data_IF_299011391819
#
_entry.id   IF_299011391819
#
_cell.length_a   1.000
_cell.length_b   1.000
_cell.length_c   1.000
_cell.angle_alpha   90.00
_cell.angle_beta   90.00
_cell.angle_gamma   90.00
#
_symmetry.space_group_name_H-M   'P 1'
#
loop_
_entity.id
_entity.type
_entity.pdbx_description
1 polymer ?
#
# COMPACT_ATOMS: atom_id res chain seq x y z
N UNK A 1 -21.04 -7.33 8.46
CA UNK A 1 -19.43 -7.61 8.54
C UNK A 1 -19.15 -5.92 8.59
N UNK A 2 -18.22 -5.97 10.59
CA UNK A 2 -17.86 -4.78 10.27
C UNK A 2 -16.76 -4.38 9.85
N UNK A 3 -16.05 -3.60 8.68
CA UNK A 3 -14.87 -2.72 8.87
C UNK A 3 -14.34 -2.16 9.65
N UNK A 4 -12.49 -2.20 9.36
CA UNK A 4 -11.79 -1.26 10.11
C UNK A 4 -12.22 0.08 9.33
N UNK A 5 -12.82 0.98 10.67
CA UNK A 5 -13.31 2.97 9.98
C UNK A 5 -11.68 3.50 10.85
N UNK A 6 -11.03 3.08 11.42
CA UNK A 6 -10.22 4.22 12.17
C UNK A 6 -9.06 3.59 11.44
N UNK A 7 -7.96 4.00 10.40
CA UNK A 7 -7.10 3.65 9.60
C UNK A 7 -5.66 4.30 10.77
N UNK A 8 -5.39 3.41 11.28
CA UNK A 8 -3.54 3.84 11.89
C UNK A 8 -2.27 3.02 11.30
N UNK A 9 -2.33 2.04 11.01
CA UNK A 9 -1.27 1.23 10.25
C UNK A 9 -1.75 1.00 8.74
N UNK A 10 -0.93 1.28 7.69
CA UNK A 10 -1.01 1.29 6.34
C UNK A 10 -0.08 0.62 6.19
N UNK A 11 -0.23 -0.83 5.30
CA UNK A 11 0.43 -1.71 4.54
C UNK A 11 0.47 -1.73 3.07
N UNK A 12 1.76 -1.32 2.43
CA UNK A 12 2.04 -1.21 1.09
C UNK A 12 2.85 -2.45 0.57
N UNK A 13 2.20 -3.04 -0.56
CA UNK A 13 2.79 -4.00 -1.19
C UNK A 13 3.47 -3.64 -2.51
N UNK A 14 5.00 -3.41 -2.93
CA UNK A 14 4.98 -2.64 -3.85
C UNK A 14 5.86 -1.68 -3.59
N UNK A 15 7.04 -1.00 -3.71
CA UNK A 15 8.06 0.06 -3.54
C UNK A 15 7.62 0.88 -4.49
N UNK A 16 7.70 0.75 -6.08
CA UNK A 16 8.01 1.37 -6.59
C UNK A 16 7.34 2.73 -6.99
N UNK A 17 7.19 3.12 -8.41
CA UNK A 17 6.95 4.49 -8.72
C UNK A 17 5.21 4.81 -7.64
N UNK A 18 4.63 4.29 -8.12
CA UNK A 18 2.69 4.33 -7.22
C UNK A 18 3.04 3.90 -6.19
N UNK A 19 3.48 2.83 -5.86
CA UNK A 19 3.45 2.27 -4.43
C UNK A 19 4.16 3.60 -3.36
N UNK A 20 5.51 3.72 -3.72
CA UNK A 20 6.32 5.11 -2.82
C UNK A 20 5.45 6.26 -2.56
N UNK A 21 4.17 6.76 -3.69
CA UNK A 21 3.78 7.78 -3.71
C UNK A 21 2.40 7.36 -2.49
N UNK A 22 1.86 6.00 -2.35
CA UNK A 22 0.86 5.80 -1.39
C UNK A 22 1.67 6.05 -0.04
N UNK A 23 3.25 5.69 -0.16
CA UNK A 23 3.59 5.70 1.15
C UNK A 23 4.13 6.81 1.63
N UNK A 24 4.44 7.72 1.01
CA UNK A 24 4.68 8.99 1.30
C UNK A 24 3.61 9.94 1.26
N UNK A 25 1.87 9.27 0.82
CA UNK A 25 0.57 10.04 1.18
C UNK A 25 0.55 9.78 2.82
N UNK A 26 0.46 8.29 2.71
CA UNK A 26 0.53 8.00 4.24
C UNK A 26 1.15 8.63 5.18
N UNK A 27 2.40 8.34 5.42
CA UNK A 27 3.18 9.10 5.91
C UNK A 27 2.74 10.48 6.30
N UNK A 28 2.77 11.32 5.46
CA UNK A 28 2.87 12.86 5.44
C UNK A 28 1.13 13.13 6.33
N UNK A 29 0.15 11.93 5.99
CA UNK A 29 -0.74 12.29 6.77
C UNK A 29 -0.64 11.32 8.14
N UNK A 30 0.36 11.14 8.70
CA UNK A 30 0.53 10.60 10.12
C UNK A 30 -0.01 9.16 10.49
N UNK A 31 0.14 8.60 9.53
CA UNK A 31 0.18 7.09 9.89
C UNK A 31 1.32 6.47 9.47
N UNK A 32 1.20 5.06 10.65
CA UNK A 32 2.39 4.03 10.50
C UNK A 32 2.04 3.42 9.45
N UNK A 33 3.40 2.99 8.61
CA UNK A 33 3.54 2.74 7.54
C UNK A 33 4.44 1.54 7.32
N UNK A 34 4.24 0.25 7.03
CA UNK A 34 4.25 -1.10 6.88
C UNK A 34 4.71 -1.60 5.43
N UNK A 35 5.75 -1.79 4.32
CA UNK A 35 6.22 -1.67 3.50
C UNK A 35 6.92 -2.95 3.19
N UNK A 36 6.32 -3.70 1.89
CA UNK A 36 7.07 -4.82 1.08
C UNK A 36 7.24 -4.80 0.16
N UNK A 37 8.44 -5.64 -0.37
CA UNK A 37 9.15 -5.67 -1.83
C UNK A 37 9.87 -6.46 -1.83
N UNK A 38 10.00 -7.20 -2.46
CA UNK A 38 11.09 -8.50 -3.22
C UNK A 38 12.10 -8.06 -3.65
N UNK A 39 12.13 -6.83 -4.27
CA UNK A 39 13.46 -6.29 -5.05
C UNK A 39 14.76 -6.31 -4.05
N UNK A 40 15.95 -6.33 -4.73
CA UNK A 40 17.11 -6.22 -4.12
C UNK A 40 16.73 -4.50 -3.92
N UNK A 41 17.23 -4.14 -2.88
CA UNK A 41 17.80 -2.88 -2.40
C UNK A 41 16.70 -2.07 -2.65
N UNK A 42 15.28 -2.84 -2.58
CA UNK A 42 13.72 -2.22 -2.48
C UNK A 42 13.82 -1.41 -1.52
N UNK A 43 14.60 -1.57 -0.41
CA UNK A 43 13.79 -0.69 0.86
C UNK A 43 14.85 1.02 1.06
N UNK A 44 16.31 0.94 0.59
CA UNK A 44 16.81 1.90 -0.16
C UNK A 44 16.36 2.74 -0.81
N UNK A 45 15.79 1.89 -1.83
CA UNK A 45 15.25 3.06 -3.45
C UNK A 45 14.09 3.69 -2.62
N UNK A 46 13.09 2.53 -1.85
CA UNK A 46 11.64 3.22 -1.13
C UNK A 46 11.88 4.64 -0.42
N UNK A 47 13.01 4.65 0.94
CA UNK A 47 13.69 5.21 1.29
C UNK A 47 13.93 6.77 0.27
N UNK A 48 15.12 6.74 -0.24
CA UNK A 48 14.85 7.58 -0.96
C UNK A 48 14.26 8.19 -2.05
N UNK A 49 13.07 7.75 -2.35
CA UNK A 49 11.87 8.06 -3.21
C UNK A 49 10.86 8.68 -2.18
N UNK A 50 10.85 8.12 -0.63
CA UNK A 50 10.11 9.26 -0.34
C UNK A 50 10.77 10.56 0.50
N UNK A 51 11.83 10.23 0.56
CA UNK A 51 12.93 11.58 0.86
C UNK A 51 13.06 12.51 -0.43
N UNK A 52 12.87 12.44 -1.46
CA UNK A 52 12.79 13.27 -2.64
C UNK A 52 11.37 13.56 -2.95
N UNK A 53 10.09 12.72 -2.14
CA UNK A 53 8.75 13.85 -2.17
C UNK A 53 8.57 14.49 -1.23
N UNK A 54 8.53 14.10 0.11
CA UNK A 54 8.67 14.86 1.25
C UNK A 54 8.70 16.40 1.07
N UNK A 55 9.74 16.99 0.24
CA UNK A 55 9.22 18.63 -0.14
C UNK A 55 8.25 19.18 -0.25
N UNK A 56 7.52 18.70 -1.79
CA UNK A 56 6.27 18.87 -1.83
C UNK A 56 5.31 18.64 -0.83
N UNK A 57 5.39 17.47 -0.53
CA UNK A 57 4.27 17.27 0.54
C UNK A 57 4.17 18.00 2.17
N UNK A 58 5.57 18.25 2.20
CA UNK A 58 5.68 19.68 3.64
C UNK A 58 5.08 20.87 2.92
N UNK A 59 5.41 21.45 1.71
CA UNK A 59 4.83 22.55 1.45
C UNK A 59 3.10 22.36 1.39
N UNK A 60 2.69 21.37 0.93
CA UNK A 60 1.48 21.35 0.45
C UNK A 60 0.51 21.22 2.48
N UNK A 61 1.41 20.89 3.36
CA UNK A 61 0.94 20.78 4.95
C UNK A 61 1.01 18.99 5.23
N UNK A 62 1.70 19.30 6.23
CA UNK A 62 1.60 17.65 7.16
C UNK A 62 0.72 17.33 8.00
N UNK A 63 0.19 16.35 8.07
CA UNK A 63 -1.09 16.05 9.10
C UNK A 63 0.02 16.44 10.76
N UNK A 64 -0.66 16.25 12.10
CA UNK A 64 0.15 16.32 13.05
C UNK A 64 0.43 14.54 12.96
N UNK A 65 1.82 14.44 13.72
CA UNK A 65 2.82 13.09 13.87
C UNK A 65 3.47 12.55 12.43
N UNK A 66 2.97 13.30 11.59
CA UNK A 66 3.63 12.81 10.23
C UNK A 66 5.15 13.25 10.13
N UNK A 67 5.88 11.69 9.77
CA UNK A 67 7.45 11.49 9.85
C UNK A 67 7.40 10.39 8.87
N UNK A 68 8.82 10.58 8.50
CA UNK A 68 9.36 9.30 7.10
C UNK A 68 9.34 8.28 8.24
N UNK A 69 9.93 8.55 9.54
CA UNK A 69 10.70 7.79 10.46
C UNK A 69 9.74 6.38 10.94
N UNK A 70 8.31 7.02 10.51
CA UNK A 70 7.35 5.76 10.76
C UNK A 70 6.74 4.46 9.74
N UNK A 71 8.18 4.51 8.72
CA UNK A 71 8.10 3.41 7.83
C UNK A 71 8.80 2.74 8.60
N UNK A 72 8.49 1.36 8.43
CA UNK A 72 9.02 -0.06 8.92
C UNK A 72 8.93 -0.69 7.61
N UNK A 73 9.98 -1.48 7.43
CA UNK A 73 10.29 -1.98 5.78
C UNK A 73 10.65 -3.86 6.46
N UNK A 74 9.57 -4.89 6.01
CA UNK A 74 9.31 -6.22 6.13
C UNK A 74 9.94 -7.32 5.47
N UNK A 75 10.69 -8.36 5.89
CA UNK A 75 11.00 -9.23 4.90
C UNK A 75 9.92 -10.36 4.46
N UNK A 76 8.53 -10.24 4.62
CA UNK A 76 7.55 -11.30 3.79
C UNK A 76 6.04 -10.48 4.02
N UNK A 77 5.40 -10.72 3.43
CA UNK A 77 3.83 -10.57 2.69
C UNK A 77 3.30 -10.11 4.32
N UNK A 78 3.28 -11.69 5.12
CA UNK A 78 2.70 -11.82 5.84
C UNK A 78 2.75 -10.60 7.17
N UNK A 79 4.59 -10.46 6.82
CA UNK A 79 4.45 -9.41 8.18
C UNK A 79 4.03 -8.02 7.73
N UNK A 80 4.46 -7.96 6.76
CA UNK A 80 3.46 -6.40 6.27
C UNK A 80 1.89 -6.37 6.72
N UNK A 81 1.27 -7.14 6.57
CA UNK A 81 -0.65 -7.03 6.15
C UNK A 81 -0.81 -7.85 7.36
N UNK A 82 -0.42 -8.69 8.47
CA UNK A 82 -0.96 -9.24 9.75
C UNK A 82 -1.47 -7.98 10.85
N UNK A 83 -1.23 -7.04 10.79
CA UNK A 83 -1.91 -5.86 11.85
C UNK A 83 -1.93 -4.70 11.10
N UNK A 84 -2.05 -4.65 9.80
CA UNK A 84 -2.71 -3.74 8.67
C UNK A 84 -3.71 -2.82 9.38
N UNK A 85 -4.03 -2.02 9.37
CA UNK A 85 -5.67 -1.75 9.18
C UNK A 85 -6.15 -1.27 7.68
N UNK A 86 -5.68 -1.00 6.87
CA UNK A 86 -5.83 -0.83 5.16
C UNK A 86 -4.54 -1.23 4.73
N UNK A 87 -4.56 -2.14 3.66
CA UNK A 87 -3.35 -2.91 2.41
C UNK A 87 -3.71 -2.07 1.53
N UNK A 88 -2.73 -1.79 0.28
CA UNK A 88 -2.59 -1.16 -0.78
C UNK A 88 -1.57 -2.02 -1.48
N UNK A 89 -1.79 -2.70 -2.46
CA UNK A 89 -1.05 -3.53 -3.46
C UNK A 89 -0.60 -2.46 -4.54
N UNK A 90 0.66 -2.63 -5.33
CA UNK A 90 1.12 -1.79 -6.11
C UNK A 90 2.49 -2.50 -6.91
N UNK A 91 2.21 -3.52 -7.09
CA UNK A 91 2.98 -4.49 -7.63
C UNK A 91 3.10 -4.70 -9.08
N UNK A 92 3.50 -4.86 -10.44
CA UNK A 92 3.30 -4.48 -11.58
C UNK A 92 2.37 -5.28 -11.64
N UNK A 93 2.11 -4.43 -13.11
CA UNK A 93 0.33 -5.24 -13.78
C UNK A 93 0.94 -6.45 -14.55
N UNK A 94 0.65 -7.30 -14.02
CA UNK A 94 0.74 -9.07 -14.46
C UNK A 94 -0.07 -9.72 -13.83
N UNK A 95 -0.96 -10.44 -14.58
CA UNK A 95 -1.93 -11.25 -13.84
C UNK A 95 -2.14 -12.15 -12.92
N UNK A 96 -0.72 -12.79 -13.35
CA UNK A 96 -0.20 -14.47 -12.47
C UNK A 96 0.38 -13.58 -11.56
N UNK A 97 1.12 -12.63 -11.14
CA UNK A 97 1.88 -12.08 -10.26
C UNK A 97 0.88 -11.51 -9.11
N UNK A 98 -0.30 -10.69 -9.20
CA UNK A 98 -1.38 -9.99 -8.58
C UNK A 98 -2.72 -10.89 -8.15
N UNK A 99 -2.62 -12.64 -8.82
CA UNK A 99 -3.50 -13.48 -8.37
C UNK A 99 -2.92 -14.16 -7.46
N UNK A 100 -1.30 -14.77 -7.25
CA UNK A 100 -0.58 -15.37 -6.12
C UNK A 100 -0.48 -13.92 -5.04
N UNK A 101 -0.29 -12.57 -5.23
CA UNK A 101 0.18 -12.02 -3.93
C UNK A 101 -1.35 -11.52 -3.74
N UNK A 102 -2.46 -11.63 -3.96
CA UNK A 102 -3.76 -10.97 -3.34
C UNK A 102 -4.34 -12.16 -2.80
N UNK A 103 -3.78 -13.39 -3.25
CA UNK A 103 -4.32 -14.96 -2.35
C UNK A 103 -3.45 -15.13 -1.15
N UNK A 104 -2.58 -14.55 -1.29
CA UNK A 104 -1.77 -14.51 -0.43
C UNK A 104 -1.52 -13.56 1.16
N UNK A 105 -2.04 -12.30 0.31
CA UNK A 105 -2.45 -11.03 0.99
C UNK A 105 -3.68 -11.20 2.06
N UNK A 106 -4.85 -11.93 1.25
CA UNK A 106 -5.81 -11.97 1.73
C UNK A 106 -6.48 -12.72 2.53
N UNK A 107 -5.19 -13.55 3.07
CA UNK A 107 -5.00 -14.96 3.49
C UNK A 107 -4.29 -14.80 4.86
N UNK A 108 -3.31 -13.98 4.91
CA UNK A 108 -2.59 -13.14 6.21
C UNK A 108 -3.02 -12.00 6.78
N UNK A 109 -4.30 -11.63 5.73
CA UNK A 109 -4.63 -10.26 6.84
C UNK A 109 -5.97 -10.51 7.33
N UNK A 110 -6.08 -9.77 8.79
CA UNK A 110 -7.34 -9.69 9.89
C UNK A 110 -8.39 -9.49 8.82
N UNK A 111 -9.64 -10.54 8.92
CA UNK A 111 -11.12 -10.56 7.81
C UNK A 111 -11.77 -9.38 8.20
N UNK A 112 -11.58 -8.04 8.70
CA UNK A 112 -12.04 -7.12 8.25
C UNK A 112 -11.44 -5.75 8.07
N UNK A 113 -10.25 -5.88 7.38
CA UNK A 113 -9.84 -5.00 6.98
C UNK A 113 -9.95 -4.88 5.17
N UNK A 114 -9.43 -3.51 5.02
CA UNK A 114 -9.65 -3.71 3.33
C UNK A 114 -8.28 -3.62 2.86
N UNK A 115 -8.51 -4.36 1.56
CA UNK A 115 -7.57 -4.57 0.59
C UNK A 115 -7.68 -3.68 -0.65
N UNK A 116 -6.87 -2.66 -1.03
CA UNK A 116 -6.69 -1.67 -2.23
C UNK A 116 -5.82 -2.77 -3.22
N UNK A 117 -5.53 -2.86 -4.53
CA UNK A 117 -5.40 -2.66 -5.78
C UNK A 117 -4.97 -1.56 -6.28
N UNK A 118 -3.78 -1.03 -6.72
CA UNK A 118 -3.68 -0.06 -7.73
C UNK A 118 -3.46 -0.11 -9.05
N UNK A 119 -4.34 -1.06 -9.84
CA UNK A 119 -4.18 -1.96 -10.97
C UNK A 119 -4.55 -0.43 -11.70
N UNK A 120 -4.71 -0.41 -13.07
CA UNK A 120 -5.25 0.13 -13.91
C UNK A 120 -6.05 -0.68 -15.15
N UNK A 121 -5.58 -1.56 -15.23
CA UNK A 121 -6.18 -2.97 -16.74
C UNK A 121 -6.34 -3.52 -15.93
N UNK A 122 -6.66 -4.07 -15.07
CA UNK A 122 -7.26 -5.74 -14.77
C UNK A 122 -8.58 -5.37 -14.60
N UNK A 123 -9.24 -6.40 -14.11
CA UNK A 123 -10.66 -6.55 -14.00
C UNK A 123 -10.04 -7.39 -12.71
N UNK A 124 -10.62 -6.92 -11.68
CA UNK A 124 -11.05 -7.38 -10.40
C UNK A 124 -11.36 -8.42 -10.16
N UNK A 125 -12.83 -8.81 -10.61
CA UNK A 125 -12.53 -10.92 -10.82
C UNK A 125 -11.68 -11.43 -11.33
N UNK A 126 -10.97 -11.05 -12.03
CA UNK A 126 -9.47 -11.58 -12.32
C UNK A 126 -8.89 -12.00 -11.35
N UNK A 127 -8.22 -11.21 -11.11
CA UNK A 127 -6.58 -11.04 -10.23
C UNK A 127 -7.02 -10.70 -8.85
N UNK A 128 -8.45 -10.59 -8.19
CA UNK A 128 -8.93 -11.18 -7.02
C UNK A 128 -9.82 -12.60 -7.18
N UNK A 129 -9.60 -13.17 -8.18
CA UNK A 129 -10.30 -14.65 -8.02
C UNK A 129 -9.55 -15.97 -7.15
N UNK A 130 -8.98 -15.83 -6.88
CA UNK A 130 -8.31 -16.72 -5.23
C UNK A 130 -8.25 -15.76 -3.89
N UNK A 131 -8.86 -14.63 -4.30
CA UNK A 131 -8.93 -14.10 -2.37
C UNK A 131 -9.88 -14.71 -1.61
N UNK A 132 -9.36 -14.85 -0.18
CA UNK A 132 -10.19 -15.42 0.87
C UNK A 132 -11.15 -13.74 1.39
N UNK A 133 -12.29 -14.21 1.44
CA UNK A 133 -13.52 -13.10 1.72
C UNK A 133 -13.04 -11.87 0.96
N UNK A 134 -13.28 -12.04 -0.85
CA UNK A 134 -13.50 -11.20 -2.22
C UNK A 134 -14.71 -9.93 -1.80
N UNK A 135 -15.25 -9.94 -0.42
CA UNK A 135 -15.91 -8.53 -0.39
C UNK A 135 -15.69 -7.86 0.00
N UNK A 136 -14.57 -7.55 0.62
CA UNK A 136 -13.06 -6.57 1.21
C UNK A 136 -12.26 -6.47 0.41
N UNK A 137 -12.14 -6.66 -0.92
CA UNK A 137 -11.92 -6.24 -2.09
C UNK A 137 -11.66 -5.42 -2.90
N UNK A 138 -10.93 -4.24 -3.62
CA UNK A 138 -11.11 -3.06 -4.18
C UNK A 138 -10.23 -2.85 -5.32
N UNK A 139 -10.78 -1.79 -6.04
CA UNK A 139 -9.41 -1.40 -6.75
C UNK A 139 -9.29 0.02 -6.27
N UNK A 140 -8.23 0.87 -5.96
CA UNK A 140 -7.78 2.39 -5.78
C UNK A 140 -6.76 2.66 -6.43
N UNK A 141 -7.66 2.82 -7.40
CA UNK A 141 -6.37 3.36 -8.74
C UNK A 141 -6.04 5.07 -8.10
N UNK A 142 -4.56 5.00 -8.48
CA UNK A 142 -4.33 6.64 -8.33
C UNK A 142 -4.16 7.18 -9.59
N UNK A 143 -3.85 8.54 -9.47
CA UNK A 143 -3.17 9.22 -10.31
C UNK A 143 -1.41 9.46 -10.12
N UNK A 144 -0.50 9.81 -10.90
CA UNK A 144 0.65 9.67 -10.54
C UNK A 144 0.98 11.35 -10.99
N UNK A 145 1.73 12.14 -10.03
CA UNK A 145 2.38 11.43 -8.44
C UNK A 145 0.95 11.65 -7.70
N UNK A 146 1.11 10.00 -6.74
CA UNK A 146 0.05 9.83 -6.13
C UNK A 146 0.21 10.49 -5.20
N UNK A 147 1.10 11.34 -3.97
CA UNK A 147 0.98 12.30 -3.13
C UNK A 147 0.61 13.46 -3.68
N UNK A 148 0.69 14.01 -4.70
CA UNK A 148 -0.30 15.77 -5.15
C UNK A 148 -1.52 15.50 -5.46
N UNK A 149 -1.67 14.36 -6.54
CA UNK A 149 -2.71 14.73 -7.03
C UNK A 149 -3.86 14.18 -6.48
N UNK A 150 -5.06 15.16 -5.83
CA UNK A 150 -6.21 14.62 -5.88
C UNK A 150 -7.13 13.62 -7.00
N UNK A 151 -8.12 12.92 -6.69
CA UNK A 151 -8.76 12.17 -7.92
C UNK A 151 -9.57 13.48 -8.79
#
# INVERSE_FOLDING_TARGET
MSFVTEIKTFAALGSGVIGSGWIARALAHGLDVVAWDPAPGAEAALRARVANAWPALRKQGLAPGAAQERLRFVASIEECVGDADFIQESAPERLDLKLDLHARISAAARPDVLIGSSTSGLLPSEFYAEASHPERCLVGHPFNPVYLLPL
#
